data_IF_762894576743
#
_entry.id   IF_762894576743
#
_cell.length_a   1.000
_cell.length_b   1.000
_cell.length_c   1.000
_cell.angle_alpha   90.00
_cell.angle_beta   90.00
_cell.angle_gamma   90.00
#
_symmetry.space_group_name_H-M   'P 1'
#
loop_
_entity.id
_entity.type
_entity.pdbx_description
1 polymer ?
#
# COMPACT_ATOMS: atom_id res chain seq x y z
N UNK A 1 -2.48 -12.02 -8.00
CA UNK A 1 -0.87 -10.62 -7.56
C UNK A 1 -1.73 -10.15 -6.23
N UNK A 2 -0.94 -10.33 -4.59
CA UNK A 2 -1.29 -9.40 -3.54
C UNK A 2 -1.62 -8.27 -3.83
N UNK A 3 -2.62 -7.78 -3.03
CA UNK A 3 -2.93 -6.10 -2.59
C UNK A 3 -2.22 -5.78 -1.42
N UNK A 4 -1.64 -5.02 -1.13
CA UNK A 4 -1.45 -4.16 0.04
C UNK A 4 -2.12 -3.38 0.42
N UNK A 5 -2.54 -2.95 1.46
CA UNK A 5 -3.03 -1.80 1.86
C UNK A 5 -2.14 -0.64 2.96
N UNK A 6 -2.27 0.41 2.86
CA UNK A 6 -1.00 1.42 3.82
C UNK A 6 -1.54 2.55 4.10
N UNK A 7 -2.05 2.98 5.35
CA UNK A 7 -2.26 4.12 5.17
C UNK A 7 -0.77 5.46 5.52
N UNK A 8 -0.61 6.13 4.93
CA UNK A 8 0.33 7.45 5.11
C UNK A 8 0.01 8.69 4.83
N UNK A 9 0.22 9.53 5.93
CA UNK A 9 -0.26 10.79 5.85
C UNK A 9 0.23 12.07 4.20
N UNK A 10 0.91 11.20 2.94
CA UNK A 10 1.18 11.61 2.25
C UNK A 10 1.89 11.34 0.88
N UNK A 11 2.03 11.53 -0.04
CA UNK A 11 2.85 10.73 -1.05
C UNK A 11 4.42 11.16 -0.36
N UNK A 12 4.91 11.44 0.34
CA UNK A 12 6.28 11.64 0.53
C UNK A 12 6.09 10.38 1.55
N UNK A 13 5.58 10.20 2.92
CA UNK A 13 5.01 8.98 3.55
C UNK A 13 5.46 7.66 2.52
N UNK A 14 4.26 7.85 1.15
CA UNK A 14 4.72 6.60 0.49
C UNK A 14 5.48 6.65 -0.45
N UNK A 15 6.72 6.98 -0.50
CA UNK A 15 7.78 7.06 -1.47
C UNK A 15 8.39 6.39 -0.37
N UNK A 16 9.19 7.00 0.90
CA UNK A 16 9.29 6.24 1.81
C UNK A 16 9.09 4.77 2.90
N UNK A 17 8.02 4.77 2.55
CA UNK A 17 7.57 3.32 2.51
C UNK A 17 8.00 2.44 1.42
N UNK A 18 7.67 2.69 0.52
CA UNK A 18 8.38 2.03 -1.37
C UNK A 18 10.02 1.82 -0.62
N UNK A 19 10.51 2.72 -0.61
CA UNK A 19 12.29 2.89 0.06
C UNK A 19 12.64 1.89 0.57
N UNK A 20 12.05 2.14 1.98
CA UNK A 20 12.54 1.30 3.42
C UNK A 20 11.68 -0.03 3.49
N UNK A 21 10.58 -0.38 2.92
CA UNK A 21 10.08 -1.48 3.29
C UNK A 21 9.62 -2.27 2.50
N UNK A 22 8.64 -1.93 1.24
CA UNK A 22 8.35 -2.38 -0.26
C UNK A 22 9.21 -2.99 -1.37
N UNK A 23 10.00 -2.25 -1.62
CA UNK A 23 11.34 -2.96 -2.39
C UNK A 23 12.16 -3.54 -1.61
N UNK A 24 12.50 -3.58 -0.23
CA UNK A 24 13.48 -4.53 0.48
C UNK A 24 12.94 -5.79 0.04
N UNK A 25 11.53 -6.15 -0.08
CA UNK A 25 11.24 -7.65 -0.54
C UNK A 25 11.94 -8.04 -1.30
N UNK A 26 12.30 -9.28 -1.32
CA UNK A 26 12.95 -9.48 -2.33
C UNK A 26 11.76 -10.17 -3.76
N UNK A 27 12.12 -9.78 -4.95
CA UNK A 27 10.90 -10.11 -5.66
C UNK A 27 9.68 -9.65 -6.22
N UNK A 28 10.05 -8.13 -5.23
CA UNK A 28 8.82 -7.15 -5.50
C UNK A 28 9.69 -5.97 -5.93
N UNK A 29 9.46 -5.71 -7.87
CA UNK A 29 10.51 -4.73 -8.34
C UNK A 29 9.03 -3.94 -9.20
N UNK A 30 8.12 -4.19 -9.35
CA UNK A 30 7.17 -3.69 -10.14
C UNK A 30 5.56 -3.98 -9.62
N UNK A 31 4.97 -2.44 -8.86
CA UNK A 31 3.64 -2.42 -8.47
C UNK A 31 2.78 -1.41 -9.15
N UNK A 32 1.50 -1.41 -9.34
CA UNK A 32 0.39 -0.89 -9.33
C UNK A 32 -0.07 0.21 -8.26
N UNK A 33 -0.13 1.13 -7.53
CA UNK A 33 -0.36 1.83 -6.70
C UNK A 33 -1.54 3.34 -7.23
N UNK A 34 -2.89 2.67 -5.86
CA UNK A 34 -3.74 3.69 -5.99
C UNK A 34 -4.52 4.71 -4.85
N UNK A 35 -3.97 5.87 -4.76
CA UNK A 35 -4.58 6.40 -3.62
C UNK A 35 -5.75 7.23 -3.40
N UNK A 36 -6.37 6.55 -2.31
CA UNK A 36 -7.35 6.99 -1.56
C UNK A 36 -7.58 8.76 -0.81
N UNK A 37 -8.23 9.33 -0.89
CA UNK A 37 -8.45 10.43 -0.07
C UNK A 37 -9.36 10.41 1.21
N UNK A 38 -9.80 9.54 0.81
CA UNK A 38 -10.88 9.14 2.18
C UNK A 38 -10.69 7.23 2.35
N UNK A 39 -10.51 7.08 3.76
CA UNK A 39 -10.83 6.33 4.37
C UNK A 39 -11.67 5.04 3.54
N UNK A 40 -11.50 4.48 2.81
CA UNK A 40 -11.05 3.24 2.39
C UNK A 40 -12.03 2.19 3.35
N UNK A 41 -13.60 1.92 4.04
CA UNK A 41 -14.34 0.78 3.92
C UNK A 41 -13.67 0.01 5.22
N UNK A 42 -13.51 0.51 6.52
CA UNK A 42 -12.52 -0.31 7.64
C UNK A 42 -13.14 -1.71 7.86
N UNK A 43 -13.76 -2.14 7.55
CA UNK A 43 -14.07 -3.76 7.45
C UNK A 43 -14.28 -4.42 6.07
N UNK A 44 -13.64 -5.46 6.08
CA UNK A 44 -13.38 -6.61 5.34
C UNK A 44 -14.93 -6.72 4.24
N UNK A 45 -14.97 -6.44 3.05
CA UNK A 45 -15.92 -6.99 2.47
C UNK A 45 -16.64 -8.10 2.22
N UNK A 46 -16.03 -9.26 2.36
CA UNK A 46 -15.46 -10.52 2.33
C UNK A 46 -14.99 -11.34 4.10
N UNK A 47 -15.31 -11.41 4.75
CA UNK A 47 -15.14 -11.96 6.05
C UNK A 47 -15.35 -13.30 5.68
N UNK A 48 -14.01 -14.46 5.99
CA UNK A 48 -13.66 -15.70 5.70
C UNK A 48 -13.90 -15.98 6.90
#
# INVERSE_FOLDING_TARGET
MPLVKVAVDGTAGYERFLREKLYKIAGIRHGRSMFALRCMKNIASIAI
#
